data_IF_075767841741
#
_entry.id   IF_075767841741
#
_cell.length_a   1.000
_cell.length_b   1.000
_cell.length_c   1.000
_cell.angle_alpha   90.00
_cell.angle_beta   90.00
_cell.angle_gamma   90.00
#
_symmetry.space_group_name_H-M   'P 1'
#
loop_
_entity.id
_entity.type
_entity.pdbx_description
1 polymer ?
#
# COMPACT_ATOMS: atom_id res chain seq x y z
N UNK A 1 -40.20 4.90 -4.04
CA UNK A 1 -39.82 6.15 -3.09
C UNK A 1 -39.25 7.56 -4.17
N UNK A 2 -40.31 8.50 -4.20
CA UNK A 2 -39.88 9.51 -4.87
C UNK A 2 -38.53 10.14 -4.17
N UNK A 3 -37.37 11.04 -4.12
CA UNK A 3 -36.36 11.03 -3.44
C UNK A 3 -37.03 12.59 -3.10
N UNK A 4 -37.19 13.29 -1.82
CA UNK A 4 -38.06 14.92 -2.08
C UNK A 4 -36.77 15.35 -1.14
N UNK A 5 -36.12 16.08 -2.32
CA UNK A 5 -34.99 16.52 -1.98
C UNK A 5 -35.52 18.44 -2.21
N UNK A 6 -35.99 18.97 -0.78
CA UNK A 6 -36.22 19.91 -0.77
C UNK A 6 -34.96 21.51 -1.03
N UNK A 7 -33.97 20.93 -0.90
CA UNK A 7 -32.76 22.27 -1.07
C UNK A 7 -31.70 20.79 -1.78
N UNK A 8 -31.76 20.30 -2.83
CA UNK A 8 -31.23 19.59 -3.83
C UNK A 8 -29.94 20.50 -4.30
N UNK A 9 -28.98 21.01 -4.21
CA UNK A 9 -27.79 21.87 -5.64
C UNK A 9 -27.14 20.93 -5.52
N UNK A 10 -26.49 21.05 -7.19
CA UNK A 10 -25.61 20.53 -8.15
C UNK A 10 -24.74 21.51 -7.70
N UNK A 11 -23.12 21.11 -7.65
CA UNK A 11 -22.01 21.78 -7.34
C UNK A 11 -21.30 21.29 -8.79
N UNK A 12 -20.55 21.73 -9.39
CA UNK A 12 -19.35 21.37 -10.32
C UNK A 12 -17.85 21.01 -9.77
N UNK A 13 -17.51 19.51 -9.23
CA UNK A 13 -16.12 19.87 -9.45
C UNK A 13 -15.58 19.44 -10.47
N UNK A 14 -14.45 20.28 -10.19
CA UNK A 14 -13.01 20.51 -11.19
C UNK A 14 -11.83 20.24 -10.59
N UNK A 15 -11.14 19.34 -11.32
CA UNK A 15 -9.89 19.07 -11.58
C UNK A 15 -8.98 19.42 -12.50
N UNK A 16 -7.51 19.24 -12.29
CA UNK A 16 -6.48 19.57 -13.47
C UNK A 16 -6.55 18.41 -14.20
N UNK A 17 -6.50 17.24 -13.62
CA UNK A 17 -6.51 16.26 -14.11
C UNK A 17 -7.05 14.51 -13.61
N UNK A 18 -7.73 13.87 -14.46
CA UNK A 18 -8.03 12.54 -13.93
C UNK A 18 -7.61 11.32 -14.62
N UNK A 19 -7.30 10.37 -13.63
CA UNK A 19 -7.24 8.72 -14.61
C UNK A 19 -7.75 8.01 -13.90
N UNK A 20 -8.56 7.45 -15.05
CA UNK A 20 -9.56 6.37 -15.06
C UNK A 20 -8.75 4.48 -14.77
N UNK A 21 -8.59 3.94 -13.73
CA UNK A 21 -7.82 3.14 -13.61
C UNK A 21 -8.75 1.79 -13.81
N UNK A 22 -10.12 1.60 -13.23
CA UNK A 22 -10.76 0.62 -13.24
C UNK A 22 -12.50 1.28 -12.55
N UNK A 23 -13.40 0.68 -12.95
CA UNK A 23 -14.94 0.95 -12.38
C UNK A 23 -14.89 1.16 -10.98
N UNK A 24 -14.84 2.68 -10.59
CA UNK A 24 -14.85 3.12 -8.90
C UNK A 24 -13.37 3.39 -8.70
N UNK A 25 -12.04 3.18 -9.00
CA UNK A 25 -10.77 3.33 -8.89
C UNK A 25 -10.41 4.31 -9.92
N UNK A 26 -9.91 5.41 -9.29
CA UNK A 26 -9.02 6.62 -10.40
C UNK A 26 -8.67 7.32 -9.52
N UNK A 27 -7.59 8.27 -10.11
CA UNK A 27 -6.65 9.25 -9.71
C UNK A 27 -7.26 10.35 -9.80
N UNK A 28 -7.36 11.62 -8.80
CA UNK A 28 -7.39 12.79 -9.30
C UNK A 28 -6.40 14.03 -9.21
N UNK A 29 -5.37 14.33 -9.92
CA UNK A 29 -4.63 15.15 -10.21
C UNK A 29 -4.86 16.51 -9.88
N UNK A 30 -4.54 17.44 -8.66
CA UNK A 30 -4.92 18.90 -8.81
C UNK A 30 -3.53 20.03 -8.57
N UNK A 31 -3.51 20.94 -8.84
CA UNK A 31 -2.43 21.96 -8.40
C UNK A 31 -3.05 22.60 -7.50
N UNK A 32 -2.44 22.96 -5.84
CA UNK A 32 -3.00 23.66 -4.91
C UNK A 32 -2.41 24.73 -4.38
N UNK A 33 -2.08 26.12 -4.29
CA UNK A 33 -1.16 26.74 -3.52
C UNK A 33 -0.03 26.22 -4.62
N UNK A 34 0.66 25.93 -5.93
CA UNK A 34 1.61 26.00 -6.32
C UNK A 34 2.10 24.66 -6.01
N UNK A 35 1.28 23.37 -5.43
CA UNK A 35 1.44 22.09 -5.00
C UNK A 35 1.04 21.28 -5.30
N UNK A 36 1.69 20.22 -6.02
CA UNK A 36 0.71 19.18 -6.86
C UNK A 36 0.57 18.31 -5.65
N UNK A 37 -0.98 18.02 -5.96
CA UNK A 37 -2.05 17.01 -4.78
C UNK A 37 -2.21 15.62 -5.28
N UNK A 38 -1.94 14.72 -5.30
CA UNK A 38 -2.94 13.64 -5.99
C UNK A 38 -3.81 12.85 -5.05
N UNK A 39 -4.89 12.80 -5.32
CA UNK A 39 -6.12 11.90 -4.31
C UNK A 39 -6.38 10.84 -5.14
N UNK A 40 -6.27 9.62 -3.95
CA UNK A 40 -6.54 8.59 -4.97
C UNK A 40 -8.20 7.95 -4.25
N UNK A 41 -9.06 7.59 -5.21
CA UNK A 41 -10.92 7.37 -5.00
C UNK A 41 -10.41 5.54 -5.33
N UNK A 42 -11.13 4.54 -4.30
CA UNK A 42 -11.64 3.06 -4.76
C UNK A 42 -10.90 2.72 -3.60
N UNK A 43 -11.11 1.48 -3.61
CA UNK A 43 -10.72 -0.01 -2.65
C UNK A 43 -9.37 -0.53 -3.13
N UNK A 44 -8.81 -0.41 -4.67
CA UNK A 44 -7.77 -0.61 -4.61
C UNK A 44 -6.39 0.27 -3.90
N UNK A 45 -6.93 1.68 -4.01
CA UNK A 45 -6.08 2.67 -3.55
C UNK A 45 -6.14 3.00 -2.20
N UNK A 46 -7.21 2.15 -1.11
CA UNK A 46 -6.91 2.48 0.50
C UNK A 46 -5.80 2.43 1.22
N UNK A 47 -5.23 3.28 1.37
CA UNK A 47 -4.17 3.64 1.95
C UNK A 47 -3.70 2.70 3.62
N UNK A 48 -5.09 2.86 3.76
CA UNK A 48 -5.20 2.63 5.81
C UNK A 48 -5.09 1.62 6.40
N UNK A 49 -4.79 0.16 5.18
CA UNK A 49 -4.64 -0.58 5.57
C UNK A 49 -2.69 -0.67 5.15
N UNK A 50 -1.93 0.17 4.55
CA UNK A 50 -0.65 0.35 4.16
C UNK A 50 0.19 1.37 5.13
N UNK A 51 1.68 0.67 5.10
CA UNK A 51 2.35 2.28 5.40
C UNK A 51 2.18 3.45 4.77
N UNK A 52 2.72 4.17 5.36
CA UNK A 52 2.10 6.01 4.60
C UNK A 52 3.18 6.35 3.58
N UNK A 53 4.51 5.68 3.55
CA UNK A 53 5.40 5.56 2.68
C UNK A 53 4.92 4.96 1.34
N UNK A 54 3.91 3.67 0.99
CA UNK A 54 3.54 3.73 -0.05
C UNK A 54 2.58 4.58 -0.78
N UNK A 55 1.46 5.24 0.21
CA UNK A 55 0.83 6.35 -0.65
C UNK A 55 2.15 7.42 -1.35
N UNK A 56 3.09 7.93 -0.54
CA UNK A 56 4.21 8.88 -0.86
C UNK A 56 4.85 8.27 -2.05
N UNK A 57 5.23 6.55 -1.81
CA UNK A 57 5.89 6.37 -3.30
C UNK A 57 4.73 6.57 -4.71
N UNK A 58 3.73 6.53 -4.34
CA UNK A 58 2.65 6.29 -5.32
C UNK A 58 2.63 7.70 -5.83
N UNK A 59 2.54 8.45 -4.78
CA UNK A 59 1.89 9.94 -5.23
C UNK A 59 3.24 10.20 -6.41
N UNK A 60 5.28 10.41 -5.71
CA UNK A 60 5.94 10.16 -7.07
C UNK A 60 5.80 9.64 -8.22
N UNK A 61 5.56 8.21 -8.39
CA UNK A 61 5.02 7.63 -9.14
C UNK A 61 4.22 8.35 -10.24
N UNK A 62 2.92 8.58 -9.92
CA UNK A 62 2.06 8.91 -10.61
C UNK A 62 1.92 10.48 -11.44
N UNK A 63 3.08 11.13 -10.13
CA UNK A 63 3.49 12.47 -11.03
C UNK A 63 4.51 12.31 -12.18
N UNK A 64 5.28 11.45 -11.89
CA UNK A 64 6.54 11.58 -13.22
C UNK A 64 5.45 10.65 -14.39
N UNK A 65 4.76 9.64 -13.92
CA UNK A 65 3.98 9.17 -15.63
C UNK A 65 2.84 9.85 -15.77
N UNK A 66 2.06 10.96 -14.92
CA UNK A 66 1.16 12.33 -15.89
C UNK A 66 2.09 12.96 -16.57
N UNK A 67 3.35 13.49 -15.80
CA UNK A 67 4.09 14.09 -17.24
C UNK A 67 4.62 13.51 -18.25
N UNK A 68 5.11 12.60 -18.24
CA UNK A 68 5.13 11.35 -19.50
C UNK A 68 4.18 10.90 -20.40
N UNK A 69 2.67 11.19 -19.75
CA UNK A 69 1.02 10.94 -20.59
C UNK A 69 0.59 12.19 -20.52
N UNK A 70 0.65 13.61 -20.51
CA UNK A 70 -0.18 14.20 -20.34
C UNK A 70 -1.06 14.54 -21.73
N UNK A 71 -0.70 13.85 -23.12
CA UNK A 71 -1.27 14.00 -24.28
C UNK A 71 -1.09 12.91 -24.89
N UNK A 72 -2.41 12.17 -25.49
CA UNK A 72 -2.41 11.08 -26.54
C UNK A 72 -3.53 11.48 -27.91
N UNK A 73 -3.20 10.87 -28.79
CA UNK A 73 -3.92 11.02 -30.16
C UNK A 73 -4.43 9.22 -30.28
N UNK A 74 -4.10 8.70 -29.80
CA UNK A 74 -4.43 6.61 -29.57
C UNK A 74 -4.72 6.75 -28.79
N UNK A 75 -6.43 6.38 -28.15
CA UNK A 75 -6.20 5.91 -26.54
C UNK A 75 -5.17 4.28 -26.47
N UNK A 76 -5.39 3.40 -27.60
CA UNK A 76 -4.80 1.93 -27.23
C UNK A 76 -3.50 1.98 -27.02
N UNK A 77 -2.59 3.09 -27.45
CA UNK A 77 -0.96 3.18 -27.74
C UNK A 77 -0.98 3.77 -26.53
N UNK A 78 -1.72 4.78 -26.09
CA UNK A 78 -1.84 5.49 -24.50
C UNK A 78 -1.92 4.76 -23.73
N UNK A 79 -2.57 3.63 -23.51
CA UNK A 79 -2.49 2.74 -22.82
C UNK A 79 -1.27 2.07 -22.34
N UNK A 80 -0.78 1.63 -23.03
CA UNK A 80 0.25 0.81 -23.34
C UNK A 80 1.27 1.63 -22.46
N UNK A 81 1.44 2.87 -23.23
CA UNK A 81 2.36 3.96 -23.11
C UNK A 81 2.12 3.65 -20.77
N UNK A 82 0.93 4.19 -21.28
CA UNK A 82 0.93 4.71 -19.40
C UNK A 82 1.10 3.18 -18.52
N UNK A 83 0.86 2.28 -18.90
CA UNK A 83 1.23 0.67 -17.91
C UNK A 83 2.66 0.63 -18.29
N UNK A 84 3.60 0.96 -18.95
CA UNK A 84 4.82 1.11 -19.45
C UNK A 84 5.68 2.20 -18.67
N UNK A 85 4.88 3.29 -18.49
CA UNK A 85 5.50 4.28 -17.55
C UNK A 85 5.16 3.98 -16.24
N UNK A 86 4.56 3.31 -15.67
CA UNK A 86 3.90 2.78 -14.31
C UNK A 86 4.93 1.80 -14.01
N UNK A 87 4.83 0.71 -14.94
CA UNK A 87 6.48 -0.14 -14.65
C UNK A 87 7.46 0.36 -14.14
N UNK A 88 7.86 1.19 -15.41
CA UNK A 88 9.51 1.86 -15.02
C UNK A 88 9.60 2.85 -13.98
N UNK A 89 8.85 3.66 -13.92
CA UNK A 89 8.79 4.61 -13.03
C UNK A 89 8.95 4.34 -11.56
N UNK A 90 8.10 3.17 -11.06
CA UNK A 90 7.72 2.37 -9.88
C UNK A 90 9.60 1.93 -9.94
N UNK A 91 9.76 1.25 -10.59
CA UNK A 91 11.32 0.47 -10.41
C UNK A 91 12.52 2.08 -10.24
N UNK A 92 12.29 2.56 -10.64
CA UNK A 92 13.60 3.65 -10.66
C UNK A 92 12.99 4.20 -9.67
N UNK A 93 12.03 4.52 -8.77
CA UNK A 93 11.84 5.33 -7.75
C UNK A 93 11.69 4.68 -6.37
N UNK A 94 11.27 3.13 -6.59
CA UNK A 94 11.54 2.13 -5.49
C UNK A 94 12.99 1.70 -5.35
N UNK A 95 14.08 2.00 -6.25
CA UNK A 95 15.52 1.70 -5.98
C UNK A 95 15.76 2.77 -5.42
N UNK A 96 15.96 3.88 -5.78
CA UNK A 96 16.02 5.15 -5.59
C UNK A 96 15.58 5.61 -4.12
N UNK A 97 14.47 5.25 -3.43
CA UNK A 97 13.74 5.46 -2.23
C UNK A 97 15.28 4.78 -0.86
N UNK A 98 15.26 5.93 -0.47
CA UNK A 98 16.36 5.64 0.89
C UNK A 98 15.47 5.67 2.10
N UNK A 99 15.12 4.68 2.44
CA UNK A 99 14.47 4.20 3.78
C UNK A 99 15.16 4.65 5.05
N UNK A 100 16.27 4.49 5.08
CA UNK A 100 17.45 4.51 6.26
C UNK A 100 17.12 5.98 7.15
N UNK A 101 16.60 7.28 5.98
CA UNK A 101 16.37 8.67 6.81
C UNK A 101 15.35 9.06 6.87
N UNK A 102 14.08 8.00 6.47
CA UNK A 102 12.54 7.67 6.58
C UNK A 102 11.85 7.88 8.18
N UNK A 103 10.85 8.70 8.38
CA UNK A 103 10.44 8.89 9.71
C UNK A 103 9.70 7.93 9.81
N UNK A 104 9.70 7.05 11.01
CA UNK A 104 9.10 5.87 11.71
C UNK A 104 7.57 6.22 12.11
N UNK A 105 7.24 7.25 11.36
CA UNK A 105 5.62 7.58 11.30
C UNK A 105 5.15 7.11 9.84
N UNK A 106 5.84 7.02 9.07
CA UNK A 106 6.49 6.78 7.60
C UNK A 106 5.81 5.32 7.44
N UNK A 107 6.93 4.93 8.06
CA UNK A 107 6.52 2.80 8.17
C UNK A 107 5.43 2.30 8.79
N UNK A 108 4.92 3.19 9.91
CA UNK A 108 3.66 3.00 10.66
C UNK A 108 2.29 2.21 9.97
N UNK A 109 2.04 1.35 10.29
CA UNK A 109 0.88 0.29 10.21
C UNK A 109 -0.31 0.18 11.26
N UNK A 110 -0.99 1.17 11.01
CA UNK A 110 -2.19 1.01 12.07
C UNK A 110 -3.38 0.12 12.22
N UNK A 111 -3.16 -0.44 13.48
CA UNK A 111 -4.01 -1.96 13.21
C UNK A 111 -4.84 -2.00 14.72
N UNK A 112 -6.30 -2.54 14.88
CA UNK A 112 -6.71 -2.80 16.11
C UNK A 112 -6.73 -4.56 16.31
N UNK A 113 -6.17 -4.31 17.74
CA UNK A 113 -5.67 -6.13 18.25
C UNK A 113 -7.20 -6.04 18.87
N UNK A 114 -7.94 -7.09 19.04
CA UNK A 114 -8.55 -7.94 20.24
C UNK A 114 -8.14 -8.97 21.11
N UNK A 115 -8.78 -9.12 22.22
CA UNK A 115 -8.24 -10.09 22.98
C UNK A 115 -8.36 -11.72 22.15
N UNK A 116 -6.90 -12.34 22.44
CA UNK A 116 -6.98 -13.35 21.38
C UNK A 116 -7.88 -14.60 21.68
N UNK A 117 -8.18 -14.42 22.69
CA UNK A 117 -10.21 -15.53 22.59
C UNK A 117 -10.86 -15.17 21.59
N UNK A 118 -11.18 -13.65 21.30
CA UNK A 118 -12.41 -13.47 20.15
C UNK A 118 -11.98 -13.28 19.05
N UNK A 119 -10.93 -13.77 18.68
CA UNK A 119 -10.67 -14.27 17.07
C UNK A 119 -11.56 -15.42 17.07
N UNK A 120 -12.26 -16.36 15.86
CA UNK A 120 -12.74 -16.94 14.93
C UNK A 120 -11.64 -18.07 15.27
N UNK A 121 -11.85 -19.64 15.55
CA UNK A 121 -10.49 -20.76 15.14
C UNK A 121 -11.26 -20.96 13.05
N UNK A 122 -9.55 -21.49 12.99
CA UNK A 122 -9.83 -21.94 11.45
C UNK A 122 -10.91 -23.43 11.23
N UNK A 123 -11.06 -23.71 10.38
CA UNK A 123 -12.25 -24.53 10.16
C UNK A 123 -11.43 -25.93 10.83
N UNK A 124 -10.02 -26.50 10.89
CA UNK A 124 -9.35 -27.49 12.05
C UNK A 124 -9.39 -27.09 13.28
N UNK A 125 -10.10 -25.80 13.87
CA UNK A 125 -10.05 -25.41 15.26
C UNK A 125 -8.56 -24.77 15.53
N UNK A 126 -7.78 -24.69 14.84
CA UNK A 126 -6.45 -24.00 14.96
C UNK A 126 -6.89 -22.99 15.20
N UNK A 127 -6.00 -21.84 16.24
CA UNK A 127 -5.67 -20.59 15.95
C UNK A 127 -5.39 -19.78 14.85
N UNK A 128 -6.15 -18.57 14.33
CA UNK A 128 -5.92 -17.85 13.08
C UNK A 128 -4.39 -17.46 13.63
N UNK A 129 -3.98 -16.52 12.27
CA UNK A 129 -2.40 -15.66 12.53
C UNK A 129 -2.84 -14.33 13.31
N UNK A 130 -4.47 -13.85 13.25
CA UNK A 130 -4.80 -12.60 14.07
C UNK A 130 -4.45 -13.02 15.87
N UNK A 131 -4.83 -14.50 15.98
CA UNK A 131 -5.02 -14.53 17.56
C UNK A 131 -3.62 -14.92 17.49
N UNK A 132 -2.94 -15.55 16.86
CA UNK A 132 -1.70 -15.88 17.37
C UNK A 132 -0.71 -14.72 17.84
N UNK A 133 -1.12 -13.49 16.44
CA UNK A 133 -0.49 -12.51 16.98
C UNK A 133 -0.79 -11.65 18.64
N UNK A 134 -1.95 -12.13 18.56
CA UNK A 134 -2.38 -10.91 19.83
C UNK A 134 -2.00 -11.66 20.98
N UNK A 135 -1.81 -13.02 21.34
CA UNK A 135 -0.95 -13.75 21.95
C UNK A 135 0.08 -13.97 22.09
N UNK A 136 0.99 -13.38 21.14
CA UNK A 136 2.80 -13.09 21.04
C UNK A 136 3.00 -11.51 21.17
N UNK A 137 1.84 -10.51 21.33
CA UNK A 137 1.52 -9.25 21.83
C UNK A 137 1.16 -9.29 23.26
N UNK A 138 0.82 -10.25 23.87
CA UNK A 138 0.25 -10.07 25.59
C UNK A 138 1.66 -10.79 26.25
N UNK A 139 2.46 -11.48 25.76
CA UNK A 139 3.50 -11.81 26.29
C UNK A 139 4.94 -11.14 25.89
N UNK A 140 4.58 -10.17 24.55
CA UNK A 140 5.63 -9.11 24.33
C UNK A 140 5.61 -7.87 25.46
N UNK A 141 4.34 -7.43 25.79
CA UNK A 141 4.26 -6.54 26.90
C UNK A 141 4.08 -6.86 28.34
N UNK A 142 4.20 -8.33 28.43
CA UNK A 142 3.59 -8.48 29.82
C UNK A 142 2.30 -8.44 30.35
N UNK A 143 1.52 -7.93 29.56
CA UNK A 143 0.29 -8.02 29.93
C UNK A 143 -1.06 -8.89 29.28
N UNK A 144 -2.55 -8.99 29.51
CA UNK A 144 -3.12 -9.21 28.75
C UNK A 144 -4.10 -8.30 27.84
N UNK A 145 -4.41 -8.27 26.88
CA UNK A 145 -5.30 -7.32 26.21
C UNK A 145 -6.66 -7.98 26.23
N UNK A 146 -7.45 -6.86 27.75
CA UNK A 146 -8.68 -7.11 27.55
C UNK A 146 -9.50 -6.70 27.13
N UNK A 147 -9.67 -5.61 25.77
CA UNK A 147 -10.36 -5.23 25.23
C UNK A 147 -9.71 -4.62 23.87
N UNK A 148 -10.59 -4.46 22.97
CA UNK A 148 -9.72 -4.18 21.20
C UNK A 148 -9.34 -2.93 21.57
N UNK A 149 -8.19 -2.56 21.18
CA UNK A 149 -7.00 -1.81 21.48
C UNK A 149 -6.21 -1.31 19.74
N UNK A 150 -5.88 -0.21 19.33
CA UNK A 150 -5.37 0.30 18.38
C UNK A 150 -3.53 -0.09 18.43
N UNK A 151 -3.03 -0.37 17.93
CA UNK A 151 -1.31 -0.35 17.93
C UNK A 151 -0.27 0.41 16.99
N UNK A 152 0.52 1.19 17.12
CA UNK A 152 1.44 1.32 15.84
C UNK A 152 1.98 0.60 15.74
N UNK A 153 1.93 -0.03 14.71
CA UNK A 153 2.95 -1.40 14.21
C UNK A 153 4.14 -0.78 13.21
N UNK A 154 5.25 -1.26 13.13
CA UNK A 154 6.27 -1.56 11.80
C UNK A 154 6.67 -3.18 11.67
N UNK A 155 7.02 -3.52 10.64
CA UNK A 155 7.80 -4.53 9.98
C UNK A 155 9.15 -4.82 10.30
N UNK A 156 9.27 -6.04 10.97
CA UNK A 156 10.48 -6.19 11.28
C UNK A 156 11.51 -6.95 10.54
N UNK A 157 12.35 -7.46 11.11
CA UNK A 157 13.05 -8.56 10.02
C UNK A 157 13.05 -10.07 10.89
N UNK A 158 12.61 -10.27 11.95
CA UNK A 158 12.22 -11.14 13.07
C UNK A 158 10.72 -10.86 13.28
N UNK A 159 10.09 -12.65 13.44
CA UNK A 159 8.63 -12.52 13.70
C UNK A 159 8.46 -12.03 15.13
N UNK A 160 7.34 -11.50 16.09
CA UNK A 160 6.97 -11.93 17.07
C UNK A 160 7.34 -12.61 17.99
N UNK A 161 7.73 -12.81 19.21
CA UNK A 161 8.10 -13.75 20.03
C UNK A 161 6.98 -15.05 20.35
N UNK A 162 7.57 -16.21 20.12
CA UNK A 162 6.51 -17.33 20.37
C UNK A 162 5.75 -17.84 19.42
N UNK A 163 5.61 -16.99 18.37
CA UNK A 163 5.18 -17.65 16.61
C UNK A 163 5.95 -18.78 16.32
N UNK A 164 5.49 -19.76 15.96
CA UNK A 164 5.40 -21.10 15.46
C UNK A 164 5.23 -21.26 13.83
N UNK A 165 6.14 -21.09 13.43
CA UNK A 165 6.15 -21.52 12.00
C UNK A 165 5.35 -19.96 11.15
N UNK A 166 6.59 -18.74 11.69
CA UNK A 166 5.78 -17.82 10.73
C UNK A 166 6.11 -17.05 9.58
N UNK A 167 5.03 -16.49 8.69
CA UNK A 167 4.63 -15.73 7.67
C UNK A 167 4.65 -14.71 7.09
N UNK A 168 5.66 -14.32 5.87
CA UNK A 168 6.17 -13.09 5.77
C UNK A 168 5.49 -12.36 4.65
N UNK A 169 3.73 -12.23 4.77
CA UNK A 169 3.20 -11.99 3.08
C UNK A 169 4.08 -10.29 2.68
N UNK A 170 3.82 -10.47 1.41
CA UNK A 170 4.55 -9.15 0.73
C UNK A 170 3.45 -7.76 1.00
N UNK A 171 2.41 -8.24 1.48
CA UNK A 171 1.57 -7.01 1.76
C UNK A 171 1.02 -6.60 3.36
N UNK A 172 1.06 -7.78 3.92
CA UNK A 172 0.63 -7.53 5.42
C UNK A 172 1.18 -8.77 5.79
N UNK A 173 2.42 -8.88 6.62
CA UNK A 173 3.14 -9.66 7.11
C UNK A 173 2.90 -10.15 8.98
N UNK A 174 1.59 -9.78 9.00
CA UNK A 174 0.91 -10.00 10.80
C UNK A 174 1.82 -10.29 11.72
N UNK A 175 2.73 -11.62 11.47
CA UNK A 175 3.38 -12.14 12.20
C UNK A 175 4.93 -11.43 12.70
N UNK A 176 5.17 -10.14 11.81
CA UNK A 176 6.42 -9.66 12.25
C UNK A 176 6.22 -8.09 12.33
N UNK A 177 4.74 -8.00 12.49
CA UNK A 177 4.19 -6.38 13.09
C UNK A 177 4.65 -6.50 14.48
N UNK A 178 5.98 -5.65 14.40
CA UNK A 178 6.27 -5.13 15.87
C UNK A 178 5.40 -3.57 16.58
N UNK A 179 5.00 -3.91 18.13
CA UNK A 179 4.62 -2.33 18.08
C UNK A 179 6.06 -1.16 18.15
N UNK A 180 5.56 -0.37 18.05
CA UNK A 180 6.37 0.99 17.76
C UNK A 180 7.14 0.86 19.05
N UNK A 181 6.82 1.13 20.00
CA UNK A 181 7.24 0.90 21.60
C UNK A 181 7.82 0.16 22.17
N UNK A 182 7.71 -1.28 21.21
CA UNK A 182 8.93 -2.57 21.68
C UNK A 182 10.08 -2.14 20.54
N UNK A 183 10.10 -0.96 19.80
CA UNK A 183 11.54 -1.50 18.84
C UNK A 183 12.37 -0.57 19.74
N UNK A 184 13.36 -1.28 19.99
CA UNK A 184 14.78 -0.54 20.39
C UNK A 184 15.72 -0.38 19.34
N UNK A 185 15.94 -1.02 18.80
CA UNK A 185 16.93 -0.71 17.50
C UNK A 185 16.44 -0.62 15.91
N UNK A 186 16.25 0.65 15.07
CA UNK A 186 15.66 0.56 14.05
C UNK A 186 16.06 -0.21 12.62
N UNK A 187 17.20 -1.05 13.19
CA UNK A 187 18.13 -1.51 12.44
C UNK A 187 17.27 -2.91 12.28
N UNK A 188 16.62 -3.14 13.28
CA UNK A 188 15.77 -4.45 13.31
C UNK A 188 14.28 -4.18 12.41
N UNK A 189 13.96 -2.89 11.35
CA UNK A 189 13.08 -2.79 11.06
C UNK A 189 13.24 -2.93 9.35
N UNK A 190 12.39 -4.30 8.79
CA UNK A 190 12.56 -4.89 7.45
C UNK A 190 12.52 -3.32 6.16
N UNK A 191 13.47 -2.77 5.98
CA UNK A 191 13.32 -1.73 5.02
C UNK A 191 13.16 -2.05 3.45
N UNK A 192 13.92 -3.56 3.18
CA UNK A 192 13.60 -4.07 2.09
C UNK A 192 12.54 -4.48 2.23
N UNK A 193 11.57 -4.78 3.02
CA UNK A 193 10.01 -5.69 2.72
C UNK A 193 8.96 -4.05 2.90
N UNK A 194 9.70 -3.23 2.98
CA UNK A 194 9.00 -1.92 2.70
C UNK A 194 8.93 -1.64 1.15
N UNK A 195 10.16 -1.93 0.84
CA UNK A 195 10.10 -1.58 -0.37
C UNK A 195 9.68 -2.41 -1.90
N UNK A 196 9.56 -3.88 -1.19
CA UNK A 196 8.24 -4.79 -2.09
C UNK A 196 7.33 -4.56 -1.71
N UNK A 197 6.84 -4.36 -0.57
CA UNK A 197 5.23 -4.12 -0.54
C UNK A 197 5.11 -2.69 -1.31
N UNK A 198 5.66 -1.35 -1.43
CA UNK A 198 5.42 -0.57 -2.54
C UNK A 198 5.08 -1.33 -3.83
N UNK A 199 6.02 -2.20 -4.16
CA UNK A 199 6.40 -3.01 -5.66
C UNK A 199 4.64 -3.42 -5.67
N UNK A 200 4.34 -3.99 -4.65
CA UNK A 200 3.22 -5.36 -4.50
C UNK A 200 1.76 -4.53 -4.62
N UNK A 201 2.15 -2.95 -4.09
CA UNK A 201 0.80 -2.23 -3.68
C UNK A 201 0.59 -2.08 -5.64
N UNK A 202 1.25 -1.21 -6.16
CA UNK A 202 1.38 -0.35 -7.39
C UNK A 202 0.70 -2.04 -8.52
N UNK A 203 2.00 -2.67 -8.33
CA UNK A 203 1.05 -4.12 -8.74
C UNK A 203 -0.64 -4.19 -8.85
N UNK A 204 -0.99 -4.46 -7.97
CA UNK A 204 -2.19 -4.78 -7.37
C UNK A 204 -3.30 -3.42 -7.40
N UNK A 205 -2.77 -2.77 -7.72
CA UNK A 205 -3.26 -1.57 -7.55
C UNK A 205 -4.16 -0.60 -9.24
N UNK A 206 -2.64 -1.28 -10.16
CA UNK A 206 -2.86 -0.96 -11.96
C UNK A 206 -3.62 -2.38 -12.13
N UNK A 207 -3.30 -3.82 -11.75
CA UNK A 207 -3.48 -5.02 -12.48
C UNK A 207 -2.24 -5.12 -13.34
N UNK A 208 -0.62 -4.82 -12.66
CA UNK A 208 -0.01 -4.73 -13.70
C UNK A 208 0.40 -6.77 -12.52
N UNK A 209 1.12 -7.81 -13.64
CA UNK A 209 1.35 -8.81 -13.20
C UNK A 209 3.02 -8.55 -12.85
N UNK A 210 3.75 -8.14 -13.92
CA UNK A 210 4.75 -7.80 -14.10
C UNK A 210 5.59 -6.80 -14.26
N UNK A 211 6.48 -6.30 -13.37
CA UNK A 211 7.09 -4.77 -13.52
C UNK A 211 8.27 -4.58 -14.53
N UNK A 212 8.82 -6.12 -14.85
CA UNK A 212 9.42 -6.33 -16.37
C UNK A 212 9.27 -5.73 -16.86
N UNK A 213 10.40 -4.73 -17.52
CA UNK A 213 10.28 -3.92 -18.92
C UNK A 213 10.45 -5.09 -19.94
N UNK A 214 9.82 -5.71 -20.49
CA UNK A 214 10.49 -6.70 -21.80
C UNK A 214 10.37 -5.58 -22.71
N UNK A 215 11.65 -5.18 -23.11
CA UNK A 215 11.67 -4.29 -24.67
C UNK A 215 11.18 -6.01 -25.35
N UNK A 216 10.25 -6.19 -26.29
CA UNK A 216 9.82 -6.76 -27.10
C UNK A 216 11.12 -6.71 -28.37
N UNK A 217 12.09 -7.47 -28.09
CA UNK A 217 12.53 -7.71 -28.99
C UNK A 217 12.70 -8.33 -30.23
N UNK A 218 11.67 -7.97 -30.94
CA UNK A 218 11.42 -8.79 -32.43
C UNK A 218 12.48 -9.76 -33.01
N UNK A 219 12.32 -10.84 -33.66
CA UNK A 219 12.93 -11.57 -34.31
C UNK A 219 13.94 -11.13 -35.03
N UNK A 220 14.00 -10.00 -35.35
CA UNK A 220 14.81 -8.73 -36.33
C UNK A 220 16.11 -9.09 -35.68
N UNK A 221 16.30 -8.88 -33.85
CA UNK A 221 17.51 -8.73 -33.27
C UNK A 221 18.50 -9.89 -33.01
N UNK A 222 17.57 -10.55 -33.70
CA UNK A 222 17.92 -12.36 -33.51
C UNK A 222 18.67 -13.10 -35.08
N UNK A 223 18.81 -11.94 -36.37
CA UNK A 223 18.95 -12.08 -37.42
C UNK A 223 20.28 -11.68 -37.87
#
# INVERSE_FOLDING_TARGET
>A
KRLNYHDFELEPEKHDAMMFVKHKNYLIFDARDNKFEMITKGNNFRGSEKANIAKKALEEIMKEVLKENHRWEDESEARRRVKSTIKEKTKEIVRKLDLSNVDIEDLTLIQSVQPAKRYQKTKDGNMTTYGRRAEALEKLIGQRIKSRVKFKFVVTKKPLPGIKNPSKSGVKPIDYMYPIEFIKDLNEIDLEWYKRMIENYIKGAFGIFDLSTTQQTGLDAWM
#
